data_IF_616329200980
#
_entry.id   IF_616329200980
#
_cell.length_a   1.000
_cell.length_b   1.000
_cell.length_c   1.000
_cell.angle_alpha   90.00
_cell.angle_beta   90.00
_cell.angle_gamma   90.00
#
_symmetry.space_group_name_H-M   'P 1'
#
loop_
_entity.id
_entity.type
_entity.pdbx_description
1 polymer ?
#
# COMPACT_ATOMS: atom_id res chain seq x y z
N UNK A 1 58.30 55.76 20.07
CA UNK A 1 57.77 54.72 20.45
C UNK A 1 56.92 54.91 20.52
N UNK A 2 55.64 55.70 20.06
CA UNK A 2 54.46 56.40 20.35
C UNK A 2 53.30 55.47 20.86
N UNK A 3 52.62 55.31 21.77
CA UNK A 3 51.72 54.38 21.89
C UNK A 3 50.47 54.36 20.92
N UNK A 4 50.34 53.86 19.93
CA UNK A 4 48.76 53.37 19.38
C UNK A 4 47.63 53.69 20.33
N UNK A 5 46.77 54.37 20.18
CA UNK A 5 45.47 54.55 20.91
C UNK A 5 44.72 54.02 19.82
N UNK A 6 44.46 52.54 20.16
CA UNK A 6 43.35 52.43 19.63
C UNK A 6 41.80 53.47 20.00
N UNK A 7 41.71 54.15 18.96
CA UNK A 7 40.26 54.55 19.39
C UNK A 7 38.99 53.38 19.21
N UNK A 8 38.94 52.95 20.20
CA UNK A 8 37.46 51.89 20.55
C UNK A 8 36.03 52.89 20.43
N UNK A 9 36.21 52.38 18.68
CA UNK A 9 34.89 53.26 18.09
C UNK A 9 33.58 51.83 19.07
N UNK A 10 32.91 52.57 19.73
CA UNK A 10 31.76 52.65 20.59
C UNK A 10 30.76 51.57 19.26
N UNK A 11 30.66 50.27 18.97
CA UNK A 11 29.56 50.19 18.09
C UNK A 11 28.27 50.82 18.18
N UNK A 12 28.08 51.28 17.53
CA UNK A 12 27.05 52.39 17.23
C UNK A 12 25.30 51.40 17.87
N UNK A 13 25.05 52.14 19.04
CA UNK A 13 23.90 51.76 20.20
C UNK A 13 22.52 51.72 18.87
N UNK A 14 22.50 50.11 18.65
CA UNK A 14 21.99 49.23 17.58
C UNK A 14 20.43 49.52 18.22
N UNK A 15 19.68 50.89 18.57
CA UNK A 15 18.59 50.97 19.02
C UNK A 15 17.86 50.04 19.41
N UNK A 16 18.62 49.43 21.10
CA UNK A 16 18.20 48.54 21.64
C UNK A 16 16.87 47.97 21.44
N UNK A 17 17.29 46.53 21.87
CA UNK A 17 16.35 45.63 21.54
C UNK A 17 15.23 46.12 22.47
N UNK A 18 14.06 46.53 21.06
CA UNK A 18 12.62 46.73 21.70
C UNK A 18 11.99 45.75 21.92
N UNK A 19 12.13 44.46 23.06
CA UNK A 19 11.59 43.37 22.99
C UNK A 19 10.20 43.62 24.27
N UNK A 20 10.32 45.07 24.63
CA UNK A 20 9.73 45.40 25.79
C UNK A 20 8.47 46.30 25.53
N UNK A 21 8.52 45.97 23.78
CA UNK A 21 7.26 46.68 23.38
C UNK A 21 6.64 46.01 23.22
N UNK A 22 4.91 45.55 24.21
CA UNK A 22 4.34 44.94 23.79
C UNK A 22 3.76 44.75 22.49
N UNK A 23 3.79 43.37 21.72
CA UNK A 23 3.55 43.52 20.45
C UNK A 23 2.16 44.00 20.01
N UNK A 24 1.81 45.03 19.45
CA UNK A 24 0.49 45.83 18.92
C UNK A 24 -0.21 44.52 18.97
N UNK A 25 -1.50 44.33 19.79
CA UNK A 25 -2.07 42.90 19.81
C UNK A 25 -2.95 42.97 18.56
N UNK A 26 -2.05 41.90 18.26
CA UNK A 26 -1.84 41.56 16.45
C UNK A 26 -3.22 40.82 16.29
N UNK A 27 -4.08 41.59 15.22
CA UNK A 27 -5.59 40.91 14.88
C UNK A 27 -5.22 39.48 14.70
N UNK A 28 -5.61 38.66 15.87
CA UNK A 28 -5.06 37.44 15.71
C UNK A 28 -6.60 36.49 15.28
N UNK A 29 -7.34 37.25 15.59
CA UNK A 29 -9.06 37.01 14.68
C UNK A 29 -9.19 37.27 13.44
N UNK A 30 -8.32 37.67 12.70
CA UNK A 30 -8.36 37.63 10.70
C UNK A 30 -7.58 36.38 10.53
N UNK A 31 -6.37 36.15 10.95
CA UNK A 31 -5.68 34.65 10.62
C UNK A 31 -6.36 33.71 10.96
N UNK A 32 -7.35 33.22 12.17
CA UNK A 32 -8.01 32.30 12.61
C UNK A 32 -9.57 32.06 11.36
N UNK A 33 -9.77 33.28 11.26
CA UNK A 33 -11.13 33.43 10.45
C UNK A 33 -10.98 33.06 8.64
N UNK A 34 -9.64 33.55 8.38
CA UNK A 34 -9.52 33.67 7.35
C UNK A 34 -8.87 32.08 7.11
N UNK A 35 -8.38 31.13 8.02
CA UNK A 35 -7.76 29.24 7.78
C UNK A 35 -9.29 29.03 7.86
N UNK A 36 -10.15 28.92 9.00
CA UNK A 36 -11.82 28.47 9.07
C UNK A 36 -12.51 28.55 7.84
N UNK A 37 -12.56 29.98 7.21
CA UNK A 37 -13.05 30.16 5.67
C UNK A 37 -12.40 29.21 4.56
N UNK A 38 -11.34 29.60 4.48
CA UNK A 38 -10.32 28.26 3.25
C UNK A 38 -10.60 26.73 4.24
N UNK A 39 -10.26 26.77 5.17
CA UNK A 39 -10.67 24.91 5.35
C UNK A 39 -11.92 24.30 4.82
N UNK A 40 -12.95 25.31 5.14
CA UNK A 40 -14.01 25.39 4.84
C UNK A 40 -14.34 24.77 3.60
N UNK A 41 -14.03 26.12 2.50
CA UNK A 41 -13.98 26.26 1.03
C UNK A 41 -13.21 24.65 0.90
N UNK A 42 -11.93 24.30 1.71
CA UNK A 42 -10.90 23.54 0.74
C UNK A 42 -12.06 21.61 0.96
N UNK A 43 -12.94 21.43 1.95
CA UNK A 43 -13.85 20.38 2.39
C UNK A 43 -14.86 20.52 1.22
N UNK A 44 -15.51 21.70 1.09
CA UNK A 44 -16.25 21.63 -0.41
C UNK A 44 -15.97 21.50 -1.60
N UNK A 45 -14.88 22.14 -1.94
CA UNK A 45 -14.34 21.73 -3.20
C UNK A 45 -13.62 20.29 -3.53
N UNK A 46 -13.41 19.78 -2.64
CA UNK A 46 -13.09 18.18 -2.85
C UNK A 46 -13.87 17.53 -2.76
N UNK A 47 -15.28 17.90 -2.33
CA UNK A 47 -16.24 17.02 -2.84
C UNK A 47 -17.46 17.23 -3.98
N UNK A 48 -16.49 18.19 -5.10
CA UNK A 48 -16.71 18.60 -6.10
C UNK A 48 -16.08 18.24 -7.14
N UNK A 49 -16.16 16.84 -6.95
CA UNK A 49 -15.54 15.83 -8.02
C UNK A 49 -13.89 16.57 -8.86
N UNK A 50 -13.88 16.89 -10.26
CA UNK A 50 -12.58 17.33 -11.14
C UNK A 50 -12.59 18.90 -10.25
N UNK A 51 -13.04 19.54 -9.73
CA UNK A 51 -12.99 21.31 -9.28
C UNK A 51 -11.61 20.89 -8.27
N UNK A 52 -11.68 19.67 -7.23
CA UNK A 52 -10.74 19.54 -6.28
C UNK A 52 -9.39 19.88 -7.14
N UNK A 53 -9.25 20.14 -8.02
CA UNK A 53 -7.80 20.18 -8.55
C UNK A 53 -7.70 21.59 -8.40
N UNK A 54 -8.30 22.80 -7.68
CA UNK A 54 -8.21 24.12 -7.59
C UNK A 54 -7.91 24.10 -5.99
N UNK A 55 -8.13 23.07 -5.33
CA UNK A 55 -8.22 23.41 -4.08
C UNK A 55 -6.83 23.65 -3.49
N UNK A 56 -6.02 22.91 -3.93
CA UNK A 56 -4.54 22.72 -3.53
C UNK A 56 -3.64 24.25 -3.75
N UNK A 57 -3.98 24.67 -4.92
CA UNK A 57 -3.68 25.82 -5.24
C UNK A 57 -4.14 26.77 -4.32
N UNK A 58 -5.49 26.98 -3.79
CA UNK A 58 -5.88 27.97 -3.24
C UNK A 58 -5.44 27.56 -1.47
N UNK A 59 -5.52 26.61 -0.76
CA UNK A 59 -5.05 26.54 0.21
C UNK A 59 -3.38 26.48 0.48
N UNK A 60 -2.17 26.53 -0.73
CA UNK A 60 -1.05 26.75 -0.27
C UNK A 60 -0.79 28.50 -0.81
N UNK A 61 -1.92 28.96 -1.63
CA UNK A 61 -1.72 30.35 -1.74
C UNK A 61 -2.35 30.93 -0.11
N UNK A 62 -2.93 30.87 0.47
CA UNK A 62 -3.58 31.26 1.59
C UNK A 62 -2.25 31.05 2.83
N UNK A 63 -2.17 29.66 2.84
CA UNK A 63 -1.04 29.08 3.79
C UNK A 63 0.38 30.19 3.75
N UNK A 64 1.03 30.67 2.19
CA UNK A 64 2.00 31.61 2.61
C UNK A 64 1.66 32.78 2.87
N UNK A 65 0.33 33.04 2.66
CA UNK A 65 -0.50 34.48 2.71
C UNK A 65 0.24 34.54 4.33
N UNK A 66 -0.61 33.21 5.38
CA UNK A 66 -0.49 33.13 6.73
C UNK A 66 1.07 33.49 7.18
N UNK A 67 2.17 32.57 6.19
CA UNK A 67 3.25 32.34 6.79
C UNK A 67 3.93 33.61 6.52
N UNK A 68 3.49 34.61 5.45
CA UNK A 68 4.36 35.66 5.20
C UNK A 68 4.11 37.43 6.06
N UNK A 69 2.39 36.84 7.02
CA UNK A 69 2.08 37.70 7.93
C UNK A 69 2.63 37.19 9.13
N UNK A 70 3.13 36.10 9.86
CA UNK A 70 3.78 35.87 10.43
C UNK A 70 2.92 35.05 11.30
N UNK A 71 1.61 34.75 11.30
CA UNK A 71 0.45 34.17 11.36
C UNK A 71 0.13 32.80 11.72
N UNK A 72 1.97 32.09 12.30
CA UNK A 72 1.95 30.85 12.35
C UNK A 72 1.10 29.76 12.65
N UNK A 73 0.41 29.96 13.75
CA UNK A 73 -0.83 29.24 14.44
C UNK A 73 -2.19 28.64 13.45
N UNK A 74 -2.28 30.02 12.48
CA UNK A 74 -3.69 30.19 11.76
C UNK A 74 -3.25 29.61 10.60
N UNK A 75 -1.46 29.51 9.67
CA UNK A 75 -1.07 28.05 9.22
C UNK A 75 -1.28 26.78 9.68
N UNK A 76 -0.78 26.80 10.74
CA UNK A 76 -0.59 25.64 11.41
C UNK A 76 -2.16 24.57 11.09
N UNK A 77 -3.28 25.32 12.18
CA UNK A 77 -4.17 25.05 11.48
C UNK A 77 -5.08 24.76 10.47
N UNK A 78 -4.99 25.63 9.54
CA UNK A 78 -5.16 25.17 8.05
C UNK A 78 -4.40 24.00 7.42
N UNK A 79 -3.27 23.72 7.83
CA UNK A 79 -2.46 22.70 7.37
C UNK A 79 -3.12 21.29 7.99
N UNK A 80 -3.07 21.26 9.54
CA UNK A 80 -3.69 20.31 10.02
C UNK A 80 -4.97 20.03 9.81
N UNK A 81 -5.93 20.67 9.02
CA UNK A 81 -7.06 20.22 9.31
C UNK A 81 -8.04 20.19 7.60
N UNK A 82 -6.88 20.63 6.69
CA UNK A 82 -6.79 20.72 5.09
C UNK A 82 -7.07 18.83 4.81
N UNK A 83 -7.96 18.26 4.00
CA UNK A 83 -8.27 17.26 3.07
C UNK A 83 -7.01 15.98 3.37
N UNK A 84 -6.16 16.70 2.56
CA UNK A 84 -5.18 16.28 2.31
C UNK A 84 -4.02 15.37 3.40
N UNK A 85 -4.08 16.90 4.73
CA UNK A 85 -3.70 16.13 6.15
C UNK A 85 -3.88 15.29 6.73
N UNK A 86 -5.80 15.05 6.93
CA UNK A 86 -6.28 14.37 7.29
C UNK A 86 -6.03 12.93 6.95
N UNK A 87 -6.12 12.56 5.29
CA UNK A 87 -6.11 11.65 4.95
C UNK A 87 -4.86 10.83 5.01
N UNK A 88 -3.83 11.97 4.72
CA UNK A 88 -2.34 10.97 5.12
C UNK A 88 -2.52 10.47 6.69
N UNK A 89 -2.82 11.37 8.04
CA UNK A 89 -2.46 11.32 9.23
C UNK A 89 -3.88 9.75 9.65
N UNK A 90 -4.65 10.02 8.65
CA UNK A 90 -5.57 8.34 8.74
C UNK A 90 -4.63 7.16 8.59
N UNK A 91 -3.86 7.05 7.85
CA UNK A 91 -2.86 5.61 7.28
C UNK A 91 -1.78 5.28 9.11
N UNK A 92 -2.16 6.05 9.76
CA UNK A 92 -0.85 5.98 10.96
C UNK A 92 -1.65 5.54 11.86
N UNK A 93 -2.61 5.44 12.15
CA UNK A 93 -3.75 4.53 13.57
C UNK A 93 -3.87 3.16 12.74
N UNK A 94 -4.10 3.32 11.55
CA UNK A 94 -4.30 2.39 10.63
C UNK A 94 -3.32 0.80 10.71
N UNK A 95 -1.79 1.42 10.21
CA UNK A 95 -0.73 0.84 10.06
C UNK A 95 -0.56 0.15 11.39
N UNK A 96 -0.54 1.51 12.33
CA UNK A 96 -0.12 0.96 13.44
C UNK A 96 -1.12 -0.53 14.45
N UNK A 97 -2.40 -0.30 14.15
CA UNK A 97 -3.43 -1.42 14.19
C UNK A 97 -3.12 -2.86 13.18
N UNK A 98 -2.74 -2.64 12.39
CA UNK A 98 -2.24 -4.09 11.19
C UNK A 98 -3.54 -4.07 10.31
N UNK A 99 -4.40 -2.77 10.14
CA UNK A 99 -5.24 -3.51 9.57
C UNK A 99 -5.31 -1.89 7.88
N UNK A 100 -4.09 -1.26 7.75
CA UNK A 100 -3.99 -0.47 6.77
C UNK A 100 -4.60 -1.14 5.50
N UNK A 101 -4.36 -0.68 4.79
CA UNK A 101 -4.60 -1.00 3.42
C UNK A 101 -4.57 -0.05 2.10
N UNK A 102 -3.71 -0.49 0.88
CA UNK A 102 -3.48 0.57 0.06
C UNK A 102 -4.44 0.56 -0.90
N UNK A 103 -5.02 1.92 -0.66
CA UNK A 103 -6.32 2.73 -1.67
C UNK A 103 -6.10 2.62 -2.97
N UNK A 104 -6.74 1.98 -4.05
CA UNK A 104 -7.18 1.53 -5.55
C UNK A 104 -8.27 2.36 -6.10
N UNK A 105 -8.80 2.35 -7.35
CA UNK A 105 -9.20 2.85 -8.14
C UNK A 105 -9.10 1.56 -9.21
N UNK A 106 -10.65 1.54 -9.47
CA UNK A 106 -10.13 0.61 -11.15
C UNK A 106 -10.93 -0.73 -10.68
N UNK A 107 -10.85 -1.42 -12.00
CA UNK A 107 -11.46 -2.79 -11.83
C UNK A 107 -10.77 -3.95 -10.86
N UNK A 108 -11.43 -5.05 -10.60
CA UNK A 108 -10.53 -5.38 -9.68
C UNK A 108 -9.89 -6.69 -10.73
N UNK A 109 -8.34 -6.65 -10.80
CA UNK A 109 -7.40 -7.61 -10.99
C UNK A 109 -6.82 -8.68 -10.01
N UNK A 110 -6.52 -9.75 -10.94
CA UNK A 110 -5.88 -11.30 -10.15
C UNK A 110 -5.05 -10.28 -8.81
N UNK A 111 -3.89 -9.23 -9.39
CA UNK A 111 -3.39 -8.76 -8.65
C UNK A 111 -3.99 -7.90 -6.85
N UNK A 112 -5.14 -7.38 -7.53
CA UNK A 112 -5.54 -6.61 -6.50
C UNK A 112 -5.54 -7.41 -5.27
N UNK A 113 -5.82 -9.26 -5.10
CA UNK A 113 -5.67 -9.79 -4.01
C UNK A 113 -4.58 -9.83 -3.47
N UNK A 114 -3.46 -9.81 -4.19
CA UNK A 114 -1.75 -9.38 -3.58
C UNK A 114 -1.61 -8.26 -2.53
N UNK A 115 -0.71 -8.60 -1.11
CA UNK A 115 0.10 -7.37 -0.72
C UNK A 115 0.60 -6.20 -1.48
N UNK A 116 1.01 -5.63 -1.27
CA UNK A 116 1.84 -4.63 -1.92
C UNK A 116 3.21 -4.95 -2.05
N UNK A 117 4.36 -5.51 -2.80
CA UNK A 117 5.60 -5.77 -3.03
C UNK A 117 6.35 -5.06 -1.80
N UNK A 118 6.23 -3.61 -1.54
CA UNK A 118 6.81 -2.73 -0.76
C UNK A 118 5.93 -2.81 0.73
N UNK A 119 4.94 -1.97 0.90
CA UNK A 119 4.25 -2.02 2.49
C UNK A 119 3.54 -3.19 2.98
N UNK A 120 3.82 -4.48 1.66
CA UNK A 120 2.86 -5.64 2.69
C UNK A 120 1.89 -5.51 2.84
N UNK A 121 0.88 -4.95 2.79
CA UNK A 121 -0.85 -4.47 3.39
C UNK A 121 -1.15 -4.64 1.86
N UNK A 122 -2.75 -5.47 1.92
CA UNK A 122 -3.06 -5.50 0.98
C UNK A 122 -4.16 -4.26 0.20
N UNK A 123 -4.96 -4.39 -0.54
CA UNK A 123 -4.98 -3.35 -1.16
C UNK A 123 -7.22 -2.88 -0.73
N UNK A 124 -7.51 -2.09 -1.28
CA UNK A 124 -9.26 -1.62 -1.01
C UNK A 124 -9.55 -0.87 -2.29
N UNK A 125 -10.54 -1.84 -3.25
CA UNK A 125 -10.64 -0.96 -4.26
C UNK A 125 -12.09 0.05 -3.96
N UNK A 126 -12.05 1.23 -4.52
CA UNK A 126 -13.65 2.29 -4.34
C UNK A 126 -14.34 1.31 -5.41
N UNK A 127 -13.93 0.31 -6.16
CA UNK A 127 -14.98 -0.01 -7.45
C UNK A 127 -14.79 0.11 -8.25
N UNK A 128 -15.87 0.55 -9.65
CA UNK A 128 -15.51 1.42 -10.78
C UNK A 128 -16.74 2.60 -10.36
N UNK A 129 -16.26 3.08 -9.59
CA UNK A 129 -17.40 4.32 -9.27
C UNK A 129 -16.15 4.99 -9.01
N UNK A 130 -16.25 6.16 -9.65
CA UNK A 130 -15.21 7.58 -9.31
C UNK A 130 -15.68 8.45 -9.82
N UNK A 131 -15.80 9.40 -8.85
CA UNK A 131 -16.60 10.56 -8.37
C UNK A 131 -15.57 11.70 -8.87
N UNK A 132 -14.13 11.18 -9.13
CA UNK A 132 -13.10 12.12 -9.95
C UNK A 132 -12.04 12.95 -9.02
N UNK A 133 -12.07 12.77 -7.40
CA UNK A 133 -11.73 13.49 -6.56
C UNK A 133 -10.91 12.49 -5.77
N UNK A 134 -10.76 11.10 -5.99
CA UNK A 134 -10.36 10.06 -4.88
C UNK A 134 -9.04 10.06 -5.20
N UNK A 135 -8.01 10.80 -5.57
CA UNK A 135 -6.66 11.26 -5.73
C UNK A 135 -6.21 12.20 -4.06
N UNK A 136 -7.73 13.24 -4.16
CA UNK A 136 -7.67 13.78 -2.66
C UNK A 136 -7.33 12.79 -1.19
N UNK A 137 -7.53 11.75 -1.10
CA UNK A 137 -7.84 10.46 -0.07
C UNK A 137 -7.39 9.66 -0.25
N UNK A 138 -7.17 8.84 -1.76
CA UNK A 138 -6.34 7.87 -1.97
C UNK A 138 -4.52 8.33 -1.52
N UNK A 139 -4.02 9.28 -2.86
CA UNK A 139 -2.51 9.82 -2.56
C UNK A 139 -1.80 10.26 -1.46
N UNK A 140 -2.27 11.12 -0.92
CA UNK A 140 -1.57 11.03 0.62
C UNK A 140 -2.31 10.30 1.49
N UNK A 141 -3.22 9.35 1.70
CA UNK A 141 -3.31 8.22 2.72
C UNK A 141 -1.76 7.14 1.57
N UNK A 142 -2.09 6.77 0.54
CA UNK A 142 -0.88 5.81 -0.14
C UNK A 142 0.69 6.13 0.22
N UNK A 143 0.79 7.34 0.35
CA UNK A 143 2.03 8.04 0.30
C UNK A 143 2.25 7.89 1.61
N UNK A 144 1.31 8.45 2.79
CA UNK A 144 1.82 8.15 4.25
C UNK A 144 2.20 6.92 4.55
N UNK A 145 1.37 5.76 4.09
CA UNK A 145 1.06 4.56 4.54
C UNK A 145 2.76 3.86 3.74
N UNK A 146 3.37 4.13 2.85
CA UNK A 146 4.74 4.04 1.86
C UNK A 146 5.98 4.42 2.99
N UNK A 147 5.18 5.61 3.27
CA UNK A 147 6.52 6.62 4.20
C UNK A 147 6.94 5.54 5.01
N UNK A 148 5.83 5.47 5.93
CA UNK A 148 5.71 4.69 7.76
C UNK A 148 6.17 3.57 7.11
N UNK A 149 5.70 2.85 6.08
CA UNK A 149 6.59 1.38 5.96
C UNK A 149 7.68 1.45 5.59
N UNK A 150 8.44 2.71 4.96
CA UNK A 150 9.61 2.90 4.69
C UNK A 150 10.35 2.78 5.53
N UNK A 151 10.34 3.54 6.68
CA UNK A 151 10.86 4.21 8.12
C UNK A 151 10.79 2.81 9.23
N UNK A 152 9.92 2.24 8.96
CA UNK A 152 9.51 1.03 10.01
C UNK A 152 9.44 -0.03 9.82
N UNK A 153 9.07 -0.65 8.56
CA UNK A 153 9.49 -2.22 8.01
C UNK A 153 8.03 -2.28 7.60
N UNK A 154 7.57 -3.77 7.26
CA UNK A 154 6.15 -4.04 6.76
C UNK A 154 5.17 -3.84 7.85
N UNK A 155 3.80 -3.36 7.70
CA UNK A 155 2.72 -3.11 8.59
C UNK A 155 2.85 -5.00 9.60
N UNK A 156 2.67 -4.28 10.73
CA UNK A 156 2.14 -5.77 12.13
C UNK A 156 1.46 -6.73 11.42
N UNK A 157 1.71 -7.78 11.76
CA UNK A 157 0.59 -9.04 11.14
C UNK A 157 1.21 -9.42 10.00
N UNK A 158 1.37 -8.47 8.88
CA UNK A 158 1.80 -9.22 7.18
C UNK A 158 2.68 -10.04 7.58
N UNK A 159 2.65 -10.57 6.14
CA UNK A 159 3.95 -11.66 5.69
C UNK A 159 5.30 -10.48 5.11
N UNK A 160 6.36 -10.64 6.00
CA UNK A 160 7.55 -10.01 6.19
C UNK A 160 8.53 -11.00 5.06
N UNK A 161 8.24 -12.04 4.42
CA UNK A 161 9.30 -12.81 3.75
C UNK A 161 9.73 -12.28 2.62
N UNK A 162 10.42 -13.22 1.75
CA UNK A 162 10.37 -13.04 0.36
C UNK A 162 9.56 -12.98 -0.31
N UNK A 163 9.41 -12.12 -1.44
CA UNK A 163 8.49 -11.75 -1.88
C UNK A 163 8.22 -11.40 -3.81
N UNK A 164 9.02 -12.77 -4.48
CA UNK A 164 9.29 -12.74 -5.87
C UNK A 164 7.84 -12.03 -6.23
N UNK A 165 8.41 -10.94 -7.71
CA UNK A 165 7.49 -10.41 -8.29
C UNK A 165 7.12 -11.60 -9.78
N UNK A 166 5.90 -11.43 -10.35
CA UNK A 166 5.58 -12.45 -11.32
C UNK A 166 6.72 -12.71 -12.43
N UNK A 167 7.44 -12.18 -12.81
CA UNK A 167 8.36 -12.51 -13.65
C UNK A 167 9.79 -13.52 -12.49
N UNK A 168 9.96 -13.16 -11.28
CA UNK A 168 10.82 -14.04 -10.18
C UNK A 168 10.46 -15.17 -10.46
N UNK A 169 8.92 -15.18 -10.16
CA UNK A 169 8.11 -16.46 -9.93
C UNK A 169 8.09 -17.58 -11.09
N UNK A 170 7.79 -16.98 -11.93
CA UNK A 170 7.85 -17.52 -13.18
C UNK A 170 9.20 -18.31 -13.42
N UNK A 171 10.28 -17.33 -13.39
CA UNK A 171 11.65 -17.80 -13.47
C UNK A 171 12.02 -18.96 -12.49
N UNK A 172 11.67 -18.82 -11.53
CA UNK A 172 11.57 -20.19 -10.13
C UNK A 172 10.90 -20.92 -10.60
N UNK A 173 9.90 -21.12 -11.16
CA UNK A 173 9.09 -22.45 -11.10
C UNK A 173 9.80 -23.05 -13.00
N UNK A 174 10.89 -22.52 -13.30
CA UNK A 174 11.46 -23.15 -14.56
C UNK A 174 12.46 -24.49 -13.63
N UNK A 175 12.60 -24.79 -12.72
CA UNK A 175 13.12 -25.51 -11.66
C UNK A 175 12.26 -26.38 -10.66
N UNK A 176 11.05 -25.99 -11.06
CA UNK A 176 9.61 -26.87 -9.88
C UNK A 176 10.05 -28.45 -9.86
N UNK A 177 9.64 -28.51 -8.60
CA UNK A 177 9.66 -30.23 -8.69
C UNK A 177 8.57 -30.09 -8.83
N UNK A 178 7.73 -31.68 -9.47
CA UNK A 178 6.07 -32.33 -9.76
C UNK A 178 5.42 -32.04 -8.35
N UNK A 179 4.52 -31.78 -8.00
CA UNK A 179 3.71 -32.15 -7.20
C UNK A 179 2.59 -32.77 -7.32
N UNK A 180 2.66 -33.68 -5.98
CA UNK A 180 1.29 -34.60 -6.26
C UNK A 180 0.32 -33.68 -5.81
N UNK A 181 -1.03 -34.45 -6.58
CA UNK A 181 -2.13 -34.18 -6.18
C UNK A 181 -2.64 -34.70 -4.57
N UNK A 182 -2.32 -35.82 -4.48
CA UNK A 182 -2.62 -36.55 -2.92
C UNK A 182 -1.58 -35.24 -1.98
N UNK A 183 -1.22 -35.36 -2.14
CA UNK A 183 0.28 -34.33 -1.07
C UNK A 183 -0.52 -32.85 -0.89
N UNK A 184 -1.08 -32.06 -1.80
CA UNK A 184 -1.87 -31.16 -2.13
C UNK A 184 -3.22 -31.00 -0.99
N UNK A 185 -3.98 -32.36 -1.85
CA UNK A 185 -5.56 -32.74 -1.15
C UNK A 185 -5.13 -32.93 0.60
N UNK A 186 -4.12 -33.44 0.99
CA UNK A 186 -3.21 -33.57 2.30
C UNK A 186 -3.20 -32.33 2.95
N UNK A 187 -3.07 -31.33 2.28
CA UNK A 187 -2.14 -29.94 2.91
C UNK A 187 -0.61 -30.26 3.34
N UNK A 188 -0.44 -31.39 2.51
CA UNK A 188 1.17 -31.38 3.02
C UNK A 188 2.01 -31.22 1.28
N UNK A 189 2.68 -30.21 1.36
CA UNK A 189 3.78 -30.28 0.83
C UNK A 189 5.28 -30.58 0.95
N UNK A 190 5.84 -31.67 -0.12
CA UNK A 190 7.42 -31.94 -0.17
C UNK A 190 8.26 -31.01 -1.06
N UNK A 191 8.84 -30.23 -0.95
CA UNK A 191 9.78 -29.23 -1.91
C UNK A 191 11.11 -29.30 -1.20
N UNK A 192 12.01 -30.22 -2.18
CA UNK A 192 13.03 -30.30 -2.20
C UNK A 192 12.98 -31.26 -1.16
N UNK A 193 14.21 -30.82 -0.17
CA UNK A 193 14.23 -31.88 1.36
C UNK A 193 13.39 -30.80 2.36
N UNK A 194 12.88 -29.70 1.98
CA UNK A 194 11.81 -29.21 2.79
C UNK A 194 9.99 -29.97 2.68
N UNK A 195 9.73 -30.21 4.11
CA UNK A 195 8.08 -30.23 4.46
C UNK A 195 7.86 -28.88 4.40
N UNK A 196 6.20 -28.40 3.69
CA UNK A 196 5.59 -27.46 4.43
C UNK A 196 4.22 -27.93 4.46
N UNK A 197 3.73 -27.34 5.74
CA UNK A 197 2.15 -28.12 6.07
C UNK A 197 1.73 -26.61 5.60
N UNK A 198 0.33 -26.49 4.71
CA UNK A 198 -0.47 -26.03 4.50
C UNK A 198 -1.72 -25.69 5.57
N UNK A 199 -1.84 -24.56 5.19
CA UNK A 199 -3.34 -24.23 6.69
C UNK A 199 -4.29 -24.98 6.16
N UNK A 200 -5.14 -25.96 7.33
CA UNK A 200 -6.05 -26.59 6.72
C UNK A 200 -7.37 -25.97 5.72
N UNK A 201 -7.28 -26.96 4.58
CA UNK A 201 -8.37 -26.36 3.62
C UNK A 201 -7.61 -25.68 2.30
N UNK A 202 -6.51 -25.42 2.05
CA UNK A 202 -5.88 -24.43 1.24
C UNK A 202 -5.57 -25.19 0.18
N UNK A 203 -4.68 -26.31 0.51
CA UNK A 203 -4.78 -27.33 -0.82
C UNK A 203 -5.23 -28.02 -1.60
N UNK A 204 -6.79 -28.41 -0.49
CA UNK A 204 -7.80 -29.10 -1.19
C UNK A 204 -8.93 -27.88 -1.57
N UNK A 205 -8.58 -26.74 -1.55
CA UNK A 205 -9.17 -25.74 -2.44
C UNK A 205 -8.77 -25.36 -3.94
N UNK A 206 -6.75 -25.49 -3.42
CA UNK A 206 -6.56 -24.82 -4.39
C UNK A 206 -6.40 -26.06 -6.06
N UNK A 207 -7.09 -27.56 -5.07
CA UNK A 207 -7.55 -28.49 -6.02
C UNK A 207 -8.70 -27.60 -6.61
N UNK A 208 -9.21 -28.06 -6.02
CA UNK A 208 -10.89 -27.44 -6.54
C UNK A 208 -10.82 -26.25 -7.56
N UNK A 209 -10.08 -25.24 -7.50
CA UNK A 209 -9.50 -24.18 -8.54
C UNK A 209 -9.30 -24.86 -9.80
N UNK A 210 -8.34 -26.10 -9.45
CA UNK A 210 -8.07 -26.44 -10.63
C UNK A 210 -9.04 -27.54 -11.57
N UNK A 211 -10.06 -27.96 -10.38
CA UNK A 211 -10.79 -28.86 -11.18
C UNK A 211 -12.12 -28.65 -11.53
N UNK A 212 -12.69 -27.62 -11.26
CA UNK A 212 -13.80 -26.86 -10.81
C UNK A 212 -14.37 -26.49 -12.77
N UNK A 213 -13.36 -26.26 -13.38
CA UNK A 213 -14.12 -26.16 -14.56
C UNK A 213 -13.76 -27.49 -15.46
N UNK A 214 -12.86 -28.49 -14.69
CA UNK A 214 -12.73 -29.85 -15.51
C UNK A 214 -14.07 -30.46 -15.83
N UNK A 215 -15.08 -30.74 -15.26
CA UNK A 215 -16.28 -31.44 -15.05
C UNK A 215 -17.15 -30.43 -16.21
N UNK A 216 -16.33 -28.92 -16.96
CA UNK A 216 -16.76 -28.55 -17.89
C UNK A 216 -16.45 -28.54 -18.93
N UNK A 217 -14.81 -28.55 -19.26
CA UNK A 217 -13.74 -29.39 -20.14
C UNK A 217 -13.89 -30.68 -20.25
N UNK A 218 -14.57 -31.71 -20.62
CA UNK A 218 -14.68 -32.89 -21.15
C UNK A 218 -13.25 -33.19 -22.08
N UNK A 219 -12.12 -33.95 -21.59
CA UNK A 219 -10.95 -33.86 -22.52
C UNK A 219 -10.01 -33.04 -22.28
N UNK A 220 -9.71 -32.16 -21.56
CA UNK A 220 -8.54 -31.36 -21.23
C UNK A 220 -7.48 -31.83 -20.59
N UNK A 221 -6.19 -32.21 -21.17
CA UNK A 221 -4.96 -32.23 -19.98
C UNK A 221 -4.29 -30.74 -20.08
N UNK A 222 -4.09 -30.83 -18.99
CA UNK A 222 -3.05 -29.73 -18.17
C UNK A 222 -1.59 -30.02 -19.30
N UNK A 223 -1.36 -29.40 -20.19
CA UNK A 223 0.23 -29.32 -20.31
C UNK A 223 1.40 -28.66 -19.37
N UNK A 224 0.82 -27.79 -18.56
CA UNK A 224 1.80 -27.47 -17.72
C UNK A 224 1.24 -28.77 -16.05
N UNK A 225 2.48 -28.85 -16.00
CA UNK A 225 2.55 -29.93 -14.75
C UNK A 225 2.10 -28.96 -13.05
N UNK A 226 1.84 -29.45 -12.31
CA UNK A 226 1.81 -28.83 -11.03
C UNK A 226 3.04 -28.89 -10.47
N UNK A 227 3.49 -27.83 -10.36
CA UNK A 227 4.85 -27.41 -9.65
C UNK A 227 5.07 -27.03 -8.33
N UNK A 228 6.20 -27.17 -7.70
CA UNK A 228 6.39 -26.44 -6.32
C UNK A 228 7.91 -25.95 -6.58
N UNK A 229 8.18 -25.01 -5.88
CA UNK A 229 9.58 -24.32 -6.00
C UNK A 229 9.81 -23.34 -4.56
N UNK A 230 10.83 -23.89 -3.60
CA UNK A 230 11.29 -23.24 -2.59
C UNK A 230 11.97 -21.52 -2.97
N UNK A 231 11.80 -20.54 -2.49
CA UNK A 231 12.29 -19.40 -2.92
C UNK A 231 12.84 -18.61 -1.79
N UNK A 232 13.81 -18.10 -1.90
CA UNK A 232 15.20 -17.52 -0.74
C UNK A 232 14.45 -18.41 0.26
N UNK A 233 14.20 -19.87 1.08
CA UNK A 233 13.87 -20.53 2.16
C UNK A 233 12.99 -20.36 2.76
N UNK A 234 12.00 -19.14 2.25
CA UNK A 234 10.64 -18.73 3.23
C UNK A 234 9.81 -18.50 2.23
N UNK A 235 9.64 -18.82 1.09
CA UNK A 235 8.45 -18.37 0.29
C UNK A 235 8.46 -19.92 -0.56
N UNK A 236 7.23 -20.31 -0.80
CA UNK A 236 6.91 -21.00 -1.67
C UNK A 236 6.02 -20.90 -2.70
N UNK A 237 6.16 -21.00 -4.09
CA UNK A 237 5.48 -20.77 -5.38
C UNK A 237 5.42 -22.48 -5.77
N UNK A 238 3.70 -22.20 -5.71
CA UNK A 238 3.40 -22.82 -6.46
C UNK A 238 2.44 -22.95 -7.82
N UNK A 239 2.61 -23.85 -8.89
CA UNK A 239 2.08 -23.78 -9.96
C UNK A 239 1.14 -24.61 -10.40
N UNK A 240 0.06 -24.18 -10.46
CA UNK A 240 -1.67 -24.93 -10.51
C UNK A 240 -2.33 -24.62 -11.90
N UNK A 241 -1.87 -25.55 -12.49
CA UNK A 241 -2.97 -25.38 -14.22
C UNK A 241 -4.36 -25.39 -14.29
N UNK A 242 -4.39 -24.28 -14.75
CA UNK A 242 -5.84 -23.85 -14.82
C UNK A 242 -6.12 -24.43 -16.73
N UNK A 243 -7.44 -24.75 -16.66
CA UNK A 243 -7.96 -24.91 -18.02
C UNK A 243 -8.32 -24.15 -18.71
N UNK A 244 -7.99 -23.76 -19.67
CA UNK A 244 -8.41 -22.81 -20.75
C UNK A 244 -8.89 -23.16 -22.27
N UNK A 245 -9.91 -22.89 -22.37
CA UNK A 245 -10.81 -23.23 -23.69
C UNK A 245 -9.86 -23.54 -24.94
N UNK A 246 -9.18 -22.74 -24.97
CA UNK A 246 -8.51 -22.44 -26.50
C UNK A 246 -7.17 -22.42 -26.48
N UNK A 247 -6.17 -22.81 -27.68
CA UNK A 247 -4.88 -22.63 -27.23
C UNK A 247 -3.93 -23.32 -26.71
N UNK A 248 -2.56 -23.50 -27.66
CA UNK A 248 -1.74 -23.97 -27.07
C UNK A 248 -0.74 -24.12 -26.19
N UNK A 249 -1.18 -22.69 -25.74
CA UNK A 249 0.01 -22.26 -24.50
C UNK A 249 -0.33 -22.76 -23.47
N UNK A 250 0.43 -22.86 -22.46
CA UNK A 250 0.94 -23.28 -20.84
C UNK A 250 -0.21 -22.13 -19.59
N UNK A 251 -1.55 -22.27 -19.22
CA UNK A 251 -2.04 -21.79 -18.43
C UNK A 251 -2.42 -22.54 -17.00
N UNK A 252 -1.69 -21.31 -16.50
CA UNK A 252 -1.56 -21.36 -14.96
C UNK A 252 -1.75 -20.21 -13.97
N UNK A 253 -2.58 -20.83 -12.45
CA UNK A 253 -2.42 -19.83 -11.21
C UNK A 253 -1.10 -20.73 -10.61
N UNK A 254 -0.20 -19.14 -10.52
CA UNK A 254 0.81 -19.04 -9.54
C UNK A 254 0.62 -18.79 -8.45
N UNK A 255 0.92 -19.56 -7.05
CA UNK A 255 0.74 -18.93 -5.68
C UNK A 255 1.71 -19.09 -4.62
N UNK A 256 1.87 -18.31 -4.41
CA UNK A 256 2.89 -17.79 -3.82
C UNK A 256 1.91 -18.47 -1.80
N UNK A 257 2.99 -18.64 -1.28
CA UNK A 257 2.77 -19.38 0.00
C UNK A 257 3.81 -18.48 0.69
N UNK A 258 3.60 -18.32 2.26
CA UNK A 258 4.54 -18.11 3.12
C UNK A 258 4.55 -19.74 3.97
N UNK A 259 6.04 -19.85 3.71
CA UNK A 259 6.30 -21.67 4.23
C UNK A 259 6.07 -21.68 5.66
N UNK A 260 6.54 -20.50 6.51
CA UNK A 260 5.83 -20.72 7.97
C UNK A 260 4.83 -21.11 8.26
N UNK A 261 3.63 -20.66 7.63
CA UNK A 261 2.30 -19.87 8.21
C UNK A 261 1.60 -21.21 7.22
N UNK A 262 2.01 -21.60 5.90
CA UNK A 262 0.98 -22.53 5.08
C UNK A 262 0.21 -21.62 4.59
N UNK A 263 0.24 -20.46 4.37
CA UNK A 263 -0.98 -19.25 3.96
C UNK A 263 -0.40 -18.54 2.62
N UNK A 264 -1.57 -19.04 2.00
CA UNK A 264 -1.42 -17.99 0.14
C UNK A 264 -1.51 -16.33 0.70
N UNK A 265 -0.56 -15.85 0.50
CA UNK A 265 -0.41 -14.70 0.14
C UNK A 265 -0.30 -13.92 -0.90
N UNK A 266 0.34 -14.27 -2.36
CA UNK A 266 -0.12 -13.74 -3.27
C UNK A 266 -0.28 -15.09 -4.67
N UNK A 267 -1.07 -14.16 -5.35
CA UNK A 267 -1.58 -14.88 -6.90
C UNK A 267 -1.05 -14.04 -8.27
N UNK A 268 -0.26 -14.88 -8.88
CA UNK A 268 -0.04 -14.35 -10.62
C UNK A 268 -0.80 -15.23 -11.33
N UNK A 269 -0.57 -14.71 -12.69
CA UNK A 269 -1.19 -15.41 -13.78
C UNK A 269 -0.45 -15.90 -14.91
N UNK A 270 -0.20 -17.24 -15.04
CA UNK A 270 0.55 -17.77 -16.39
C UNK A 270 -0.44 -18.11 -17.68
N UNK A 271 0.33 -17.55 -18.83
CA UNK A 271 -0.67 -17.87 -19.82
C UNK A 271 -2.37 -16.67 -19.85
N UNK A 272 -3.10 -17.46 -20.38
CA UNK A 272 -4.13 -16.33 -20.31
C UNK A 272 -4.95 -16.69 -18.92
N UNK A 273 -4.84 -16.86 -17.94
CA UNK A 273 -5.46 -17.32 -16.70
C UNK A 273 -5.81 -15.87 -16.32
N UNK A 274 -6.59 -15.13 -17.04
CA UNK A 274 -7.26 -13.54 -16.80
C UNK A 274 -8.49 -13.84 -15.26
N UNK A 275 -9.00 -14.94 -15.52
CA UNK A 275 -10.55 -14.91 -14.72
C UNK A 275 -9.78 -14.07 -12.81
N UNK A 276 -10.75 -13.47 -12.27
CA UNK A 276 -10.75 -13.60 -11.00
C UNK A 276 -10.43 -14.37 -9.95
N UNK A 277 -10.24 -15.67 -10.47
CA UNK A 277 -9.54 -16.24 -8.41
C UNK A 277 -10.06 -15.43 -7.27
N UNK A 278 -11.11 -16.11 -6.83
CA UNK A 278 -10.85 -15.73 -5.17
C UNK A 278 -9.86 -15.77 -4.32
N UNK A 279 -9.27 -15.50 -3.45
CA UNK A 279 -8.20 -15.71 -2.56
C UNK A 279 -8.68 -17.47 -1.87
N UNK A 280 -7.82 -18.38 -1.89
CA UNK A 280 -8.16 -19.41 -1.16
C UNK A 280 -8.58 -19.08 0.05
N UNK A 281 -9.88 -19.58 0.56
CA UNK A 281 -10.55 -19.55 1.91
C UNK A 281 -9.94 -20.67 2.77
N UNK A 282 -9.03 -20.19 4.10
CA UNK A 282 -8.58 -21.01 4.87
C UNK A 282 -8.75 -20.60 6.04
N UNK A 283 -9.26 -21.80 6.86
CA UNK A 283 -9.11 -21.85 8.83
C UNK A 283 -8.05 -21.80 9.01
N UNK A 284 -7.86 -20.38 9.83
CA UNK A 284 -6.97 -20.36 10.77
C UNK A 284 -6.97 -21.36 11.71
N UNK A 285 -5.99 -22.60 12.15
CA UNK A 285 -5.19 -23.17 13.03
C UNK A 285 -5.38 -22.51 14.15
N UNK A 286 -5.83 -22.70 14.89
CA UNK A 286 -5.93 -22.04 16.71
C UNK A 286 -4.82 -22.61 16.81
N UNK A 287 -3.50 -21.05 17.21
CA UNK A 287 -2.06 -21.35 17.76
C UNK A 287 -2.23 -22.17 19.20
#
# INVERSE_FOLDING_TARGET
>A
MEPFAQDLNEPADDGGSNLLHPALTEDRSRGYRTAIITIIACWVLAALGPLSLIFPLVAVAVLLQLISQRKLWAAFLLTIATPLFVSAVWAVPDYARGTAKMRTMGPISLNYYNPHPQVRCGYLSGGCFSTGNEWLTIVPYNFMLTGIATMFGPMPGTYAGAYPDENQAKSALQHAISLSSKELAEDVLKVGDATVQLDQGVGSQLLKEMFYDHDRFYGWHPKAKNGAVLYKEDCVILRIPQPYSDTSETSALIVLVDREKGRPFAYYAEGRCYFSHHPVPYQRQAL
#
